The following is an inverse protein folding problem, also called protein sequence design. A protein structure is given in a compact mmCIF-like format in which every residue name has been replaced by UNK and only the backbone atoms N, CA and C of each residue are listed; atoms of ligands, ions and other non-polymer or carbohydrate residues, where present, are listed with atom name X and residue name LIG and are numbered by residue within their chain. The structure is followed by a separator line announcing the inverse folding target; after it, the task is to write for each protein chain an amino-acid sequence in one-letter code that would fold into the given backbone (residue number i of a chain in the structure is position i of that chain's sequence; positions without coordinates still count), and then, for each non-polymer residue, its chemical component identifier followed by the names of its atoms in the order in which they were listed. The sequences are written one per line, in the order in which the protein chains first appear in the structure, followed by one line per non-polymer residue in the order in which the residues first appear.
data_IF_454810127449
#
_entry.id   IF_454810127449
#
_cell.length_a   1.000
_cell.length_b   1.000
_cell.length_c   1.000
_cell.angle_alpha   90.00
_cell.angle_beta   90.00
_cell.angle_gamma   90.00
#
_symmetry.space_group_name_H-M   'P 1'
#
loop_
_entity.id
_entity.type
_entity.pdbx_description
1 polymer ?
#
# COMPACT_ATOMS: atom_id res chain seq x y z
N UNK A 1 -19.01 28.72 -7.05
CA UNK A 1 -19.78 26.96 -6.04
C UNK A 1 -20.05 25.76 -6.23
N UNK A 2 -20.49 25.63 -7.43
CA UNK A 2 -20.85 24.59 -8.01
C UNK A 2 -19.62 23.91 -8.76
N UNK A 3 -18.71 24.97 -9.57
CA UNK A 3 -18.10 23.58 -9.81
C UNK A 3 -16.99 23.33 -9.51
N UNK A 4 -16.63 23.41 -8.31
CA UNK A 4 -16.04 23.18 -7.18
C UNK A 4 -16.41 22.03 -6.68
N UNK A 5 -17.39 21.82 -5.86
CA UNK A 5 -17.85 20.38 -5.89
C UNK A 5 -18.04 19.73 -6.53
N UNK A 6 -18.65 19.67 -7.94
CA UNK A 6 -18.75 19.18 -9.17
C UNK A 6 -17.42 18.36 -9.59
N UNK A 7 -16.07 19.02 -9.15
CA UNK A 7 -14.79 18.65 -10.08
C UNK A 7 -14.14 17.55 -8.19
N UNK A 8 -14.60 17.88 -7.55
CA UNK A 8 -14.67 17.13 -6.39
C UNK A 8 -14.89 16.38 -5.94
N UNK A 9 -16.40 16.06 -6.58
CA UNK A 9 -17.79 14.33 -6.50
C UNK A 9 -16.51 13.58 -7.83
N UNK A 10 -16.04 14.11 -8.86
CA UNK A 10 -15.62 13.65 -10.13
C UNK A 10 -14.08 13.16 -9.85
N UNK A 11 -13.63 13.46 -9.23
CA UNK A 11 -11.81 13.54 -8.38
C UNK A 11 -12.10 12.33 -7.52
N UNK A 12 -13.44 12.19 -6.52
CA UNK A 12 -13.32 11.07 -5.26
C UNK A 12 -13.68 9.82 -6.04
N UNK A 13 -14.86 9.96 -6.93
CA UNK A 13 -15.30 8.72 -8.05
C UNK A 13 -14.07 8.33 -8.84
N UNK A 14 -13.59 9.12 -9.51
CA UNK A 14 -12.49 8.62 -10.61
C UNK A 14 -10.99 7.92 -9.14
N UNK A 15 -10.76 8.50 -7.93
CA UNK A 15 -10.19 7.85 -7.01
C UNK A 15 -10.53 7.03 -6.65
N UNK A 16 -11.87 6.54 -6.39
CA UNK A 16 -12.44 5.40 -6.14
C UNK A 16 -12.49 3.90 -6.89
N UNK A 17 -12.54 4.37 -8.46
CA UNK A 17 -12.79 3.80 -9.39
C UNK A 17 -11.51 3.05 -9.59
N UNK A 18 -10.01 3.48 -9.43
CA UNK A 18 -8.87 3.83 -9.60
C UNK A 18 -8.32 2.89 -8.17
N UNK A 19 -8.78 3.03 -6.95
CA UNK A 19 -8.16 1.49 -5.95
C UNK A 19 -8.96 0.75 -5.89
N UNK A 20 -10.04 0.68 -6.70
CA UNK A 20 -11.36 -0.87 -6.62
C UNK A 20 -10.48 -2.10 -7.15
N UNK A 21 -9.93 -1.68 -8.60
CA UNK A 21 -9.53 -2.91 -9.08
C UNK A 21 -8.06 -3.18 -8.37
N UNK A 22 -7.56 -2.05 -7.54
CA UNK A 22 -6.05 -2.40 -7.43
C UNK A 22 -6.01 -3.37 -5.97
N UNK A 23 -7.43 -3.21 -5.49
CA UNK A 23 -7.41 -4.16 -4.10
C UNK A 23 -8.13 -5.20 -4.11
N UNK A 24 -9.13 -5.40 -5.62
CA UNK A 24 -9.78 -6.78 -5.89
C UNK A 24 -8.91 -7.36 -6.75
N UNK A 25 -7.93 -6.91 -7.47
CA UNK A 25 -7.00 -7.78 -7.77
C UNK A 25 -6.23 -8.66 -7.37
N UNK A 26 -6.35 -9.27 -6.24
CA UNK A 26 -5.54 -10.27 -5.23
C UNK A 26 -4.42 -10.71 -5.90
N UNK A 27 -3.40 -9.97 -5.74
CA UNK A 27 -1.57 -9.66 -6.49
C UNK A 27 -0.90 -9.19 -4.96
N UNK A 28 -1.88 -8.85 -4.04
CA UNK A 28 -0.69 -9.13 -2.58
C UNK A 28 -0.93 -10.09 -1.49
N UNK A 29 -0.16 -10.34 -0.91
CA UNK A 29 -0.05 -11.53 -0.11
C UNK A 29 -1.37 -11.03 1.00
N UNK A 30 -1.69 -12.01 1.70
CA UNK A 30 -2.87 -11.68 2.94
C UNK A 30 -2.51 -10.64 3.52
N UNK A 31 -1.45 -10.45 4.18
CA UNK A 31 -1.11 -9.41 5.12
C UNK A 31 -1.20 -7.61 4.62
N UNK A 32 -1.10 -7.95 3.34
CA UNK A 32 -0.96 -6.24 3.00
C UNK A 32 -2.42 -5.76 2.32
N UNK A 33 -3.73 -6.72 2.30
CA UNK A 33 -4.88 -6.30 1.94
C UNK A 33 -5.66 -5.40 3.03
N UNK A 34 -5.39 -5.77 4.27
CA UNK A 34 -6.07 -5.62 5.53
C UNK A 34 -5.95 -4.07 5.89
N UNK A 35 -4.53 -3.39 5.31
CA UNK A 35 -4.03 -2.20 5.88
C UNK A 35 -4.53 -1.08 4.55
N UNK A 36 -4.80 -1.79 3.51
CA UNK A 36 -5.26 -0.89 2.43
C UNK A 36 -6.94 -0.91 2.97
N UNK A 37 -7.32 -2.15 3.14
CA UNK A 37 -9.32 -2.26 3.43
C UNK A 37 -8.93 -1.17 4.40
N UNK A 38 -8.46 -1.37 5.41
CA UNK A 38 -8.33 -0.18 6.59
C UNK A 38 -8.59 1.36 6.07
N UNK A 39 -7.37 1.42 5.52
CA UNK A 39 -7.36 2.95 4.71
C UNK A 39 -8.55 3.16 3.58
N UNK A 40 -8.72 2.24 2.85
CA UNK A 40 -10.40 2.85 2.31
C UNK A 40 -10.99 2.86 2.77
N UNK A 41 -11.49 2.09 3.97
CA UNK A 41 -12.91 2.08 4.74
C UNK A 41 -12.61 3.10 5.18
N UNK A 42 -11.60 3.40 5.77
CA UNK A 42 -11.36 5.58 6.28
C UNK A 42 -11.56 6.44 5.83
N UNK A 43 -11.02 5.71 4.67
CA UNK A 43 -11.13 7.69 3.56
C UNK A 43 -12.82 6.97 2.92
N UNK A 44 -13.86 6.17 3.15
CA UNK A 44 -14.90 5.62 2.72
C UNK A 44 -16.07 6.68 3.85
N UNK A 45 -15.51 6.41 4.91
CA UNK A 45 -16.49 6.58 6.35
C UNK A 45 -16.66 8.46 6.20
N UNK A 46 -14.84 8.72 5.81
CA UNK A 46 -14.82 10.30 5.91
C UNK A 46 -15.20 11.17 5.04
N UNK A 47 -15.19 10.41 3.84
CA UNK A 47 -16.05 10.38 2.21
C UNK A 47 -17.81 11.07 2.77
N UNK A 48 -18.04 10.27 3.27
CA UNK A 48 -19.71 9.89 3.60
C UNK A 48 -20.05 11.04 4.81
N UNK A 49 -19.35 10.91 5.73
CA UNK A 49 -19.40 11.38 7.28
C UNK A 49 -18.71 13.07 6.99
N UNK A 50 -19.57 14.13 7.01
CA UNK A 50 -18.74 15.34 6.81
C UNK A 50 -18.39 15.92 8.17
N UNK A 51 -19.46 15.39 9.56
CA UNK A 51 -19.52 16.32 10.26
C UNK A 51 -18.17 15.70 11.19
N UNK A 52 -17.53 14.20 10.96
CA UNK A 52 -16.36 13.58 11.69
C UNK A 52 -15.12 14.16 10.97
N UNK A 53 -15.42 14.63 9.95
CA UNK A 53 -14.14 15.60 9.42
C UNK A 53 -14.01 16.99 9.87
N UNK A 54 -14.98 17.68 10.24
CA UNK A 54 -14.85 19.08 10.95
C UNK A 54 -14.74 18.52 12.55
N UNK A 55 -14.82 17.30 13.48
CA UNK A 55 -14.50 17.03 14.56
C UNK A 55 -12.99 16.51 14.38
N UNK A 56 -12.25 16.01 13.80
CA UNK A 56 -11.06 15.69 13.17
C UNK A 56 -10.35 17.39 12.68
N UNK A 57 -10.63 18.12 11.98
CA UNK A 57 -10.38 19.10 11.55
C UNK A 57 -10.16 19.86 12.85
N UNK A 58 -11.26 20.17 13.94
CA UNK A 58 -10.92 21.13 15.10
C UNK A 58 -9.77 20.54 16.24
N UNK A 59 -9.93 18.39 15.98
CA UNK A 59 -9.01 17.96 17.38
C UNK A 59 -7.41 18.47 16.18
N UNK A 60 -7.09 18.53 15.53
CA UNK A 60 -6.09 19.08 14.27
C UNK A 60 -5.73 20.23 14.00
N UNK A 61 -6.54 21.23 14.89
CA UNK A 61 -6.35 22.30 15.18
C UNK A 61 -6.51 23.15 13.56
N UNK A 62 -6.89 22.57 12.56
CA UNK A 62 -7.00 23.22 11.25
C UNK A 62 -8.36 23.82 10.75
N UNK A 63 -8.33 25.13 10.34
CA UNK A 63 -9.30 25.88 9.87
C UNK A 63 -9.94 25.66 8.52
N UNK A 64 -9.28 24.49 7.84
CA UNK A 64 -10.28 24.33 6.97
C UNK A 64 -10.36 23.19 6.91
N UNK A 65 -11.84 22.31 6.36
CA UNK A 65 -11.88 20.66 6.12
C UNK A 65 -11.32 20.19 4.84
N UNK A 66 -11.22 20.68 4.05
CA UNK A 66 -10.16 20.40 3.17
C UNK A 66 -8.85 20.08 3.21
N UNK A 67 -8.31 20.76 4.32
CA UNK A 67 -6.63 20.58 4.35
C UNK A 67 -6.26 19.33 5.19
N UNK A 68 -7.76 19.46 6.50
CA UNK A 68 -6.94 17.87 7.52
C UNK A 68 -7.29 16.91 6.35
N UNK A 69 -8.21 16.60 5.83
CA UNK A 69 -8.05 15.44 4.83
C UNK A 69 -6.46 15.69 4.20
N UNK A 70 -6.18 16.62 3.27
CA UNK A 70 -4.67 16.51 2.89
C UNK A 70 -3.67 15.72 3.45
N UNK A 71 -3.46 16.74 4.85
CA UNK A 71 -2.54 16.28 5.71
C UNK A 71 -3.16 14.43 6.27
N UNK A 72 -4.03 13.91 6.38
CA UNK A 72 -4.24 12.33 6.80
C UNK A 72 -4.45 11.35 5.77
N UNK A 73 -4.36 12.53 4.09
CA UNK A 73 -3.76 11.49 2.64
C UNK A 73 -2.43 10.97 2.40
N UNK A 74 -1.55 12.58 2.93
CA UNK A 74 -0.02 12.37 3.46
C UNK A 74 0.12 11.73 4.20
N UNK A 75 -0.04 11.54 5.50
CA UNK A 75 0.75 10.72 6.62
C UNK A 75 0.06 9.46 6.28
N UNK A 76 -1.52 8.69 5.87
CA UNK A 76 -1.41 7.66 5.00
C UNK A 76 -0.46 7.11 3.96
N UNK A 77 -0.37 8.09 3.34
CA UNK A 77 0.96 8.04 1.98
C UNK A 77 2.08 7.31 2.41
N UNK A 78 2.96 8.36 3.84
CA UNK A 78 3.99 8.00 4.39
C UNK A 78 3.90 6.61 4.78
N UNK A 79 2.89 6.25 5.79
CA UNK A 79 2.73 4.54 6.13
C UNK A 79 2.86 3.69 5.44
N UNK A 80 2.35 3.91 3.76
CA UNK A 80 2.45 3.09 3.05
C UNK A 80 3.85 2.61 2.14
N UNK A 81 4.39 3.76 2.05
CA UNK A 81 5.98 4.33 1.70
C UNK A 81 6.76 3.19 2.80
N UNK A 82 7.15 3.52 4.19
CA UNK A 82 6.95 2.73 5.27
C UNK A 82 6.88 1.66 4.87
N UNK A 83 5.49 1.07 4.91
CA UNK A 83 5.64 -0.70 4.85
C UNK A 83 6.42 -0.83 3.66
N UNK A 84 5.99 -0.26 2.55
CA UNK A 84 6.53 -0.57 1.19
C UNK A 84 8.25 -1.13 1.30
N UNK A 85 8.47 -0.20 1.85
CA UNK A 85 10.44 -0.06 2.09
C UNK A 85 10.34 -1.46 3.03
N UNK A 86 9.51 -2.14 4.16
CA UNK A 86 9.92 -3.17 4.45
C UNK A 86 9.68 -4.44 4.04
N UNK A 87 8.72 -4.40 3.31
CA UNK A 87 8.78 -5.03 1.91
C UNK A 87 9.59 -5.94 0.94
N UNK A 88 10.36 -4.45 1.11
CA UNK A 88 11.61 -4.25 -0.19
C UNK A 88 12.52 -5.20 0.19
N UNK A 89 12.79 -4.74 1.82
CA UNK A 89 13.61 -5.61 2.76
C UNK A 89 13.34 -7.01 3.34
N UNK A 90 12.18 -6.96 3.18
CA UNK A 90 12.38 -8.80 3.49
C UNK A 90 12.56 -9.31 1.76
N UNK A 91 12.05 -8.67 0.69
CA UNK A 91 12.22 -9.66 -0.31
C UNK A 91 13.48 -9.51 -0.61
N UNK A 92 14.25 -8.88 -0.79
CA UNK A 92 16.15 -8.66 -0.83
C UNK A 92 16.64 -9.73 -0.13
N UNK A 93 16.02 -9.78 1.23
CA UNK A 93 16.91 -11.19 1.98
C UNK A 93 16.32 -12.40 1.73
N UNK A 94 15.18 -12.42 0.85
CA UNK A 94 14.40 -13.87 0.62
C UNK A 94 15.56 -14.31 -0.92
N UNK A 95 15.52 -13.10 -1.22
CA UNK A 95 16.90 -13.59 -2.51
C UNK A 95 17.53 -13.99 -2.75
N UNK A 96 18.47 -13.10 -1.88
CA UNK A 96 19.91 -13.65 -1.23
C UNK A 96 19.88 -15.06 -0.84
N UNK A 97 19.11 -15.55 0.20
CA UNK A 97 19.30 -17.00 0.24
C UNK A 97 18.81 -17.86 -0.20
N UNK A 98 17.40 -17.77 -1.31
CA UNK A 98 17.41 -18.78 -2.50
C UNK A 98 18.42 -18.40 -3.55
N UNK A 99 19.16 -17.49 -3.90
CA UNK A 99 20.78 -17.12 -4.69
C UNK A 99 21.58 -18.56 -3.45
N UNK A 100 22.01 -18.15 -2.46
CA UNK A 100 22.78 -19.36 -2.21
C UNK A 100 22.39 -20.18 -1.80
N UNK A 101 20.88 -20.73 -1.81
CA UNK A 101 20.53 -22.74 -1.80
C UNK A 101 21.17 -23.17 -2.90
N UNK A 102 20.21 -21.85 -4.39
CA UNK A 102 20.89 -22.34 -5.33
C UNK A 102 22.16 -22.57 -6.03
N UNK A 103 22.87 -21.83 -5.47
CA UNK A 103 24.55 -22.35 -5.39
C UNK A 103 25.22 -23.13 -4.73
N UNK A 104 24.75 -23.47 -3.74
CA UNK A 104 25.00 -24.86 -3.25
C UNK A 104 24.77 -25.80 -3.82
N UNK A 105 23.23 -26.21 -4.78
CA UNK A 105 22.90 -27.28 -5.61
C UNK A 105 23.24 -27.48 -6.85
N UNK A 106 23.74 -26.06 -6.94
CA UNK A 106 24.72 -26.56 -8.48
C UNK A 106 26.22 -26.75 -8.31
N UNK A 107 26.88 -26.53 -7.18
CA UNK A 107 28.24 -27.06 -6.50
C UNK A 107 27.94 -28.67 -6.20
N UNK A 108 26.91 -29.03 -5.51
CA UNK A 108 26.56 -30.57 -5.31
C UNK A 108 26.13 -31.24 -6.99
N UNK A 109 25.73 -30.59 -7.78
CA UNK A 109 25.35 -31.09 -8.96
C UNK A 109 26.64 -31.30 -10.07
N UNK A 110 27.76 -30.33 -9.78
CA UNK A 110 28.42 -30.37 -10.52
C UNK A 110 29.52 -31.10 -9.61
N UNK A 111 29.95 -31.93 -8.40
CA UNK A 111 30.44 -32.84 -7.67
C UNK A 111 29.90 -33.91 -8.27
N UNK A 112 28.75 -34.33 -8.16
CA UNK A 112 28.29 -35.96 -8.71
C UNK A 112 28.58 -36.15 -10.00
N UNK A 113 28.44 -35.09 -10.89
CA UNK A 113 28.66 -35.31 -12.24
C UNK A 113 30.15 -35.62 -12.59
N UNK A 114 30.80 -35.05 -11.65
CA UNK A 114 32.52 -35.65 -11.83
C UNK A 114 32.43 -37.11 -10.96
N UNK A 115 32.11 -37.46 -10.00
CA UNK A 115 32.01 -38.47 -9.60
C UNK A 115 31.32 -39.91 -10.59
N UNK A 116 30.28 -39.38 -11.47
CA UNK A 116 29.74 -40.59 -12.16
C UNK A 116 30.97 -40.25 -13.42
N UNK A 117 31.92 -39.07 -13.47
CA UNK A 117 32.65 -39.98 -15.11
C UNK A 117 34.11 -40.18 -14.77
N UNK A 118 34.25 -40.32 -13.58
CA UNK A 118 35.41 -41.38 -13.12
C UNK A 118 35.02 -42.67 -13.18
#
# INVERSE_FOLDING_TARGET
MQLIQLVAILGSLCYLLLILPLVFQRKIHEEYAILWLFFGFALLLFSVWREGLECLAKFLGVHYPPSALLLLLVGAMLLILIQFSVVISKLSKKIIELTQELGLTKFELEELKKRLKK
#
